data_IF_684882903509
#
_entry.id   IF_684882903509
#
_cell.length_a   1.000
_cell.length_b   1.000
_cell.length_c   1.000
_cell.angle_alpha   90.00
_cell.angle_beta   90.00
_cell.angle_gamma   90.00
#
_symmetry.space_group_name_H-M   'P 1'
#
loop_
_entity.id
_entity.type
_entity.pdbx_description
1 polymer ?
#
# COMPACT_ATOMS: atom_id res chain seq x y z
N UNK A 1 -6.83 23.89 15.32
CA UNK A 1 -7.09 23.69 13.85
C UNK A 1 -7.13 22.61 13.61
N UNK A 2 -8.24 21.87 13.14
CA UNK A 2 -8.46 20.72 12.93
C UNK A 2 -8.57 20.87 11.44
N UNK A 3 -7.96 19.90 10.49
CA UNK A 3 -7.65 20.11 8.82
C UNK A 3 -8.61 18.61 8.78
N UNK A 4 -9.78 18.58 8.61
CA UNK A 4 -10.88 17.53 7.96
C UNK A 4 -10.67 17.36 6.39
N UNK A 5 -9.90 16.36 6.40
CA UNK A 5 -9.93 16.07 4.96
C UNK A 5 -11.33 15.98 4.28
N UNK A 6 -12.01 16.84 2.88
CA UNK A 6 -12.83 16.44 2.40
C UNK A 6 -13.23 15.05 1.48
N UNK A 7 -13.67 14.46 1.50
CA UNK A 7 -14.15 13.06 0.80
C UNK A 7 -15.19 13.11 -0.14
N UNK A 8 -14.39 13.86 -1.54
CA UNK A 8 -15.59 14.17 -2.26
C UNK A 8 -16.70 12.59 -2.78
N UNK A 9 -17.74 13.05 -2.88
CA UNK A 9 -18.82 11.37 -2.93
C UNK A 9 -19.62 11.74 -4.23
N UNK A 10 -19.45 10.75 -5.00
CA UNK A 10 -20.33 10.85 -6.33
C UNK A 10 -20.95 9.23 -6.13
N UNK A 11 -22.27 9.84 -5.92
CA UNK A 11 -23.57 9.07 -6.12
C UNK A 11 -24.45 8.80 -6.65
N UNK A 12 -24.25 7.70 -7.63
CA UNK A 12 -24.92 7.44 -9.04
C UNK A 12 -26.58 7.62 -8.89
N UNK A 13 -27.39 8.36 -9.38
CA UNK A 13 -28.70 8.91 -8.41
C UNK A 13 -29.80 7.88 -9.52
N UNK A 14 -29.23 6.84 -10.59
CA UNK A 14 -29.69 5.41 -11.12
C UNK A 14 -29.58 4.49 -10.18
N UNK A 15 -28.87 3.86 -10.13
CA UNK A 15 -28.30 2.79 -9.48
C UNK A 15 -27.89 2.93 -7.48
N UNK A 16 -27.71 3.54 -7.29
CA UNK A 16 -27.37 3.74 -5.62
C UNK A 16 -25.80 3.87 -5.47
N UNK A 17 -25.05 3.48 -6.85
CA UNK A 17 -23.56 3.20 -6.43
C UNK A 17 -22.64 4.19 -6.09
N UNK A 18 -21.94 4.02 -5.14
CA UNK A 18 -20.97 5.65 -4.88
C UNK A 18 -19.38 5.35 -4.96
N UNK A 19 -19.04 6.07 -5.58
CA UNK A 19 -17.34 6.19 -5.27
C UNK A 19 -17.04 6.96 -4.88
N UNK A 20 -15.54 6.94 -3.74
CA UNK A 20 -14.88 7.59 -3.03
C UNK A 20 -13.55 7.91 -3.88
N UNK A 21 -13.46 9.22 -3.79
CA UNK A 21 -11.61 9.37 -3.87
C UNK A 21 -11.45 10.62 -3.34
N UNK A 22 -9.74 10.53 -3.31
CA UNK A 22 -9.41 11.81 -2.60
C UNK A 22 -8.24 12.05 -3.85
N UNK A 23 -8.22 13.47 -3.81
CA UNK A 23 -7.30 14.07 -4.55
C UNK A 23 -7.64 15.01 -5.55
N UNK A 24 -8.76 15.08 -6.15
CA UNK A 24 -9.41 16.07 -7.15
C UNK A 24 -10.92 16.08 -7.17
N UNK A 25 -10.96 17.23 -7.97
CA UNK A 25 -12.37 17.62 -8.25
C UNK A 25 -12.78 17.40 -9.75
N UNK A 26 -13.82 16.07 -10.37
CA UNK A 26 -14.17 15.85 -11.51
C UNK A 26 -15.79 16.25 -11.85
N UNK A 27 -16.23 15.83 -13.47
CA UNK A 27 -17.10 16.07 -13.77
C UNK A 27 -17.11 14.64 -14.53
N UNK A 28 -18.90 14.26 -14.09
CA UNK A 28 -19.25 12.97 -14.54
C UNK A 28 -19.90 13.35 -15.95
N UNK A 29 -18.69 13.06 -17.36
CA UNK A 29 -19.52 13.60 -18.27
C UNK A 29 -20.33 12.88 -19.27
N UNK A 30 -20.63 11.28 -18.98
CA UNK A 30 -22.01 10.66 -19.14
C UNK A 30 -21.58 9.25 -18.46
N UNK A 31 -22.69 8.46 -19.04
CA UNK A 31 -22.91 6.76 -18.99
C UNK A 31 -22.13 6.33 -20.27
N UNK A 32 -20.68 5.47 -20.25
CA UNK A 32 -20.40 4.46 -21.69
C UNK A 32 -21.28 4.11 -21.82
N UNK A 33 -22.24 4.09 -23.23
CA UNK A 33 -23.26 3.07 -23.65
C UNK A 33 -22.70 1.97 -23.94
N UNK A 34 -21.75 2.03 -24.65
CA UNK A 34 -20.47 0.55 -25.08
C UNK A 34 -20.71 -0.35 -24.49
N UNK A 35 -20.27 -0.66 -23.05
CA UNK A 35 -20.17 -1.13 -21.80
C UNK A 35 -21.28 -1.99 -21.17
N UNK A 36 -21.13 -3.04 -21.13
CA UNK A 36 -22.63 -4.20 -20.45
C UNK A 36 -22.24 -3.84 -18.77
N UNK A 37 -21.12 -3.37 -18.39
CA UNK A 37 -21.03 -2.72 -17.02
C UNK A 37 -21.29 -1.64 -17.11
N UNK A 38 -21.65 -1.01 -15.87
CA UNK A 38 -21.75 0.75 -15.42
C UNK A 38 -20.55 1.25 -15.38
N UNK A 39 -19.81 1.64 -16.46
CA UNK A 39 -19.24 2.73 -16.72
C UNK A 39 -18.95 4.32 -16.74
N UNK A 40 -18.18 4.49 -15.74
CA UNK A 40 -18.88 6.41 -15.93
C UNK A 40 -17.68 6.83 -16.98
N UNK A 41 -17.55 7.75 -17.45
CA UNK A 41 -16.78 8.84 -18.37
C UNK A 41 -16.49 9.81 -17.25
N UNK A 42 -15.51 10.51 -17.06
CA UNK A 42 -15.23 11.44 -15.92
C UNK A 42 -14.17 12.02 -17.15
N UNK A 43 -14.18 13.61 -16.81
CA UNK A 43 -13.35 14.60 -17.75
C UNK A 43 -11.95 14.92 -16.90
N UNK A 44 -10.97 14.28 -17.24
CA UNK A 44 -9.89 14.10 -16.55
C UNK A 44 -9.59 15.97 -16.29
N UNK A 45 -9.28 16.69 -15.49
CA UNK A 45 -8.90 18.27 -15.17
C UNK A 45 -7.91 18.21 -16.52
N UNK A 46 -7.92 19.38 -17.08
CA UNK A 46 -6.81 20.22 -17.75
C UNK A 46 -5.35 20.25 -16.98
N UNK A 47 -4.89 19.98 -16.67
CA UNK A 47 -3.19 20.21 -15.54
C UNK A 47 -4.27 21.20 -14.48
N UNK A 48 -4.22 21.16 -13.75
CA UNK A 48 -4.12 21.78 -12.41
C UNK A 48 -2.71 22.15 -11.98
N UNK A 49 -2.16 23.16 -12.04
CA UNK A 49 -0.80 23.49 -11.53
C UNK A 49 -0.19 22.97 -10.57
N UNK A 50 -1.72 22.74 -9.46
CA UNK A 50 -1.80 23.13 -7.68
C UNK A 50 -2.07 21.57 -7.71
N UNK A 51 -2.31 20.36 -8.60
CA UNK A 51 -2.21 19.14 -8.06
C UNK A 51 -1.19 18.87 -7.89
N UNK A 52 -0.07 19.43 -6.45
CA UNK A 52 0.86 19.17 -5.90
C UNK A 52 0.53 17.43 -5.07
N UNK A 53 1.41 16.44 -6.56
CA UNK A 53 1.32 15.36 -5.99
C UNK A 53 2.40 15.00 -4.65
N UNK A 54 2.01 15.31 -3.21
CA UNK A 54 2.12 15.45 -2.31
C UNK A 54 2.80 13.83 -1.94
N UNK A 55 3.91 13.78 -2.37
CA UNK A 55 4.32 12.28 -1.95
C UNK A 55 4.28 12.58 -0.15
N UNK A 56 3.23 11.86 0.15
CA UNK A 56 2.87 11.38 1.30
C UNK A 56 3.80 10.48 2.30
N UNK A 57 4.87 9.85 1.88
CA UNK A 57 5.49 9.19 1.98
C UNK A 57 7.33 9.19 2.63
N UNK A 58 7.63 9.39 3.87
CA UNK A 58 8.63 9.82 3.91
C UNK A 58 10.11 8.83 3.66
N UNK A 59 9.35 7.06 3.69
CA UNK A 59 10.39 6.58 2.76
C UNK A 59 9.72 5.86 1.78
N UNK A 60 11.18 5.43 0.58
CA UNK A 60 10.19 5.08 -1.27
C UNK A 60 10.19 3.53 -0.18
N UNK A 61 9.02 3.05 -0.97
CA UNK A 61 8.75 1.13 -0.91
C UNK A 61 8.78 0.64 -2.43
N UNK A 62 9.66 -0.64 -1.94
CA UNK A 62 9.93 -1.03 -3.43
C UNK A 62 9.09 -2.70 -3.20
N UNK A 63 9.02 -3.11 -4.34
CA UNK A 63 8.19 -4.39 -4.20
C UNK A 63 9.01 -5.45 -3.79
N UNK A 64 8.29 -6.25 -2.65
CA UNK A 64 9.37 -7.16 -1.83
C UNK A 64 8.12 -8.82 -2.54
N UNK A 65 9.03 -9.54 -2.95
CA UNK A 65 8.51 -11.07 -2.80
C UNK A 65 9.20 -12.29 -1.90
N UNK A 66 8.39 -12.53 -0.90
CA UNK A 66 9.33 -13.42 0.13
C UNK A 66 7.85 -13.77 0.80
N UNK A 67 8.31 -15.11 1.69
CA UNK A 67 7.67 -15.33 2.60
C UNK A 67 8.17 -14.62 4.14
N UNK A 68 6.80 -14.60 5.14
CA UNK A 68 6.87 -13.70 6.38
C UNK A 68 6.27 -14.67 6.72
N UNK A 69 6.75 -14.48 8.60
CA UNK A 69 5.52 -15.60 9.68
C UNK A 69 5.57 -14.51 10.13
N UNK A 70 4.28 -14.88 10.85
CA UNK A 70 3.85 -14.06 12.17
C UNK A 70 3.28 -14.37 13.25
N UNK A 71 3.44 -13.99 14.93
CA UNK A 71 3.73 -14.47 15.42
C UNK A 71 4.00 -15.71 16.04
N UNK A 72 4.97 -16.53 14.77
CA UNK A 72 5.61 -17.52 14.83
C UNK A 72 4.85 -18.76 14.07
N UNK A 73 3.73 -18.31 13.98
CA UNK A 73 2.99 -19.49 13.54
C UNK A 73 2.03 -19.13 12.40
N UNK A 74 1.77 -17.91 12.00
CA UNK A 74 0.96 -17.64 10.74
C UNK A 74 2.20 -17.23 9.47
N UNK A 75 1.90 -17.74 8.63
CA UNK A 75 2.78 -17.28 7.03
C UNK A 75 1.43 -16.02 6.67
N UNK A 76 2.66 -15.61 5.96
CA UNK A 76 2.26 -14.77 4.56
C UNK A 76 3.27 -14.26 3.73
N UNK A 77 2.55 -13.21 2.45
CA UNK A 77 3.45 -13.22 1.22
C UNK A 77 3.80 -11.51 1.77
N UNK A 78 5.05 -11.06 1.21
CA UNK A 78 5.19 -9.59 0.62
C UNK A 78 4.86 -8.77 -0.09
N UNK A 79 4.02 -8.04 -0.45
CA UNK A 79 3.92 -7.03 -1.51
C UNK A 79 4.60 -6.23 -1.20
N UNK A 80 5.30 -4.92 -0.68
CA UNK A 80 6.32 -4.22 -0.25
C UNK A 80 7.22 -4.01 0.91
N UNK A 81 8.01 -3.64 0.75
CA UNK A 81 9.03 -3.04 2.00
C UNK A 81 9.84 -1.88 2.00
N UNK A 82 9.87 -1.27 2.97
CA UNK A 82 10.57 -0.29 3.46
C UNK A 82 11.04 -0.21 4.28
N UNK A 83 12.09 1.18 4.81
CA UNK A 83 13.39 1.30 5.67
C UNK A 83 11.87 1.00 7.27
N UNK A 84 10.95 1.25 7.10
CA UNK A 84 10.20 1.38 8.63
C UNK A 84 8.82 0.78 8.61
N UNK A 85 8.55 -0.27 7.35
CA UNK A 85 7.41 -0.76 7.20
C UNK A 85 7.45 -1.68 6.19
N UNK A 86 6.60 -2.46 6.85
CA UNK A 86 6.00 -3.04 5.09
C UNK A 86 4.71 -3.44 4.99
N UNK A 87 4.33 -4.07 3.23
CA UNK A 87 2.85 -4.79 3.55
C UNK A 87 3.09 -6.00 3.14
N UNK A 88 2.41 -6.88 3.16
CA UNK A 88 2.24 -8.43 3.21
C UNK A 88 0.83 -8.68 2.93
N UNK A 89 0.45 -9.42 2.73
CA UNK A 89 -0.97 -10.46 2.18
C UNK A 89 -1.11 -11.97 3.19
N UNK A 90 -2.38 -11.81 4.37
CA UNK A 90 -2.23 -13.23 4.76
C UNK A 90 -3.71 -13.88 5.02
N UNK A 91 -3.93 -14.59 5.35
CA UNK A 91 -5.17 -15.28 5.54
C UNK A 91 -5.55 -14.93 7.13
N UNK A 92 -4.54 -14.28 8.13
CA UNK A 92 -4.89 -13.96 9.52
C UNK A 92 -5.57 -13.03 9.25
N UNK A 93 -6.81 -12.38 9.97
CA UNK A 93 -7.25 -11.44 10.17
C UNK A 93 -6.53 -10.52 11.37
N UNK A 94 -5.78 -9.64 11.25
CA UNK A 94 -5.27 -8.29 12.31
C UNK A 94 -5.79 -7.50 12.06
N UNK A 95 -6.27 -6.35 13.15
CA UNK A 95 -6.68 -5.03 13.40
C UNK A 95 -6.05 -4.11 13.22
N UNK A 96 -6.75 -3.00 13.29
CA UNK A 96 -5.68 -1.83 13.16
C UNK A 96 -5.29 -1.55 14.71
N UNK A 97 -3.80 -0.86 14.51
CA UNK A 97 -3.04 -0.67 15.85
C UNK A 97 -2.58 -2.13 16.55
N UNK A 98 -3.27 -3.37 16.40
CA UNK A 98 -2.60 -4.81 17.10
C UNK A 98 -1.05 -4.48 16.20
N UNK A 99 0.08 -5.25 17.81
CA UNK A 99 1.37 -5.53 17.80
C UNK A 99 1.62 -6.57 17.41
N UNK A 100 1.90 -7.31 16.33
CA UNK A 100 2.46 -8.91 15.34
C UNK A 100 4.59 -8.93 15.75
N UNK A 101 4.37 -9.68 15.98
CA UNK A 101 6.02 -10.49 16.09
C UNK A 101 6.20 -10.60 14.35
N UNK A 102 7.13 -9.86 13.56
CA UNK A 102 7.12 -10.46 11.75
C UNK A 102 8.81 -11.31 12.00
N UNK A 103 8.88 -12.44 11.49
CA UNK A 103 10.18 -12.90 10.90
C UNK A 103 10.08 -13.06 9.45
N UNK A 104 11.15 -12.79 8.60
CA UNK A 104 11.41 -12.54 7.51
C UNK A 104 12.61 -13.06 7.12
N UNK A 105 13.24 -12.84 6.03
CA UNK A 105 14.90 -13.37 5.37
C UNK A 105 14.97 -12.18 4.57
N UNK A 106 15.92 -11.96 5.06
CA UNK A 106 16.93 -11.03 3.79
C UNK A 106 18.43 -11.74 3.87
N UNK A 107 18.39 -12.14 2.17
CA UNK A 107 19.82 -12.88 2.42
C UNK A 107 20.40 -13.77 3.27
N UNK A 108 19.88 -14.42 3.60
CA UNK A 108 19.63 -15.51 4.49
C UNK A 108 19.88 -14.79 6.39
N UNK A 109 20.33 -13.68 5.97
CA UNK A 109 19.89 -13.06 7.73
C UNK A 109 17.99 -13.36 8.14
N UNK A 110 17.64 -13.61 9.43
CA UNK A 110 16.65 -13.33 9.80
C UNK A 110 16.70 -12.62 10.35
N UNK A 111 15.85 -11.50 9.93
CA UNK A 111 15.27 -10.54 10.75
C UNK A 111 13.61 -10.78 11.48
N UNK A 112 13.68 -9.93 12.73
CA UNK A 112 13.15 -9.99 13.44
C UNK A 112 12.21 -8.59 13.92
N UNK A 113 11.27 -8.43 14.05
CA UNK A 113 10.72 -7.10 14.08
C UNK A 113 9.28 -6.93 14.85
N UNK A 114 9.33 -6.11 15.83
CA UNK A 114 7.51 -5.62 16.44
C UNK A 114 7.34 -4.88 15.77
N UNK A 115 5.87 -4.97 14.85
CA UNK A 115 5.35 -4.01 13.87
C UNK A 115 3.87 -4.40 14.52
N UNK A 116 3.71 -2.92 14.51
CA UNK A 116 1.93 -2.51 14.53
C UNK A 116 1.28 -2.29 12.85
N UNK A 117 0.00 -2.61 13.36
CA UNK A 117 -0.94 -3.04 12.15
C UNK A 117 -1.28 -1.33 11.59
N UNK A 118 -1.11 -0.47 10.41
CA UNK A 118 -1.57 0.81 10.33
C UNK A 118 -2.48 0.70 9.58
N UNK A 119 -2.30 -0.88 8.61
CA UNK A 119 -3.83 -0.06 7.34
C UNK A 119 -4.09 -1.74 7.22
N UNK A 120 -5.23 -2.09 7.31
CA UNK A 120 -6.28 -3.40 6.83
C UNK A 120 -7.00 -3.14 5.31
N UNK A 121 -6.78 -4.24 4.56
CA UNK A 121 -7.70 -4.25 3.34
C UNK A 121 -8.17 -5.74 3.12
N UNK A 122 -9.35 -6.57 2.76
CA UNK A 122 -9.92 -7.36 2.75
C UNK A 122 -9.82 -7.70 1.26
N UNK A 123 -8.94 -8.85 0.43
CA UNK A 123 -9.30 -8.42 -1.06
C UNK A 123 -10.30 -9.38 -1.11
N UNK A 124 -11.24 -8.56 -2.38
CA UNK A 124 -12.80 -9.30 -2.58
C UNK A 124 -12.62 -10.57 -3.29
N UNK A 125 -11.27 -10.81 -3.85
CA UNK A 125 -11.40 -12.03 -5.28
C UNK A 125 -10.57 -13.13 -3.91
N UNK A 126 -9.54 -12.91 -3.77
CA UNK A 126 -8.28 -13.67 -3.00
C UNK A 126 -8.71 -13.82 -1.84
N UNK A 127 -9.74 -13.33 -0.84
CA UNK A 127 -9.93 -13.77 0.29
C UNK A 127 -8.96 -13.32 1.08
N UNK A 128 -7.80 -13.20 1.00
CA UNK A 128 -6.70 -12.44 1.71
C UNK A 128 -6.54 -11.34 2.26
N UNK A 129 -6.45 -11.07 3.23
CA UNK A 129 -5.77 -9.81 4.48
C UNK A 129 -4.60 -9.31 3.83
N UNK A 130 -5.14 -7.74 3.06
CA UNK A 130 -3.89 -7.17 3.01
C UNK A 130 -2.97 -6.00 4.00
N UNK A 131 -2.20 -6.05 4.75
CA UNK A 131 -1.76 -5.46 5.99
C UNK A 131 -0.80 -4.29 5.72
N UNK A 132 -0.80 -3.84 5.94
CA UNK A 132 0.05 -2.53 6.04
C UNK A 132 0.46 -2.28 7.75
N UNK A 133 2.20 -2.38 7.57
CA UNK A 133 2.73 -2.87 9.24
C UNK A 133 3.93 -1.42 9.49
N UNK A 134 3.92 -0.84 10.56
CA UNK A 134 4.97 0.47 10.64
C UNK A 134 6.01 -0.89 11.79
N UNK A 135 7.24 -0.61 11.52
CA UNK A 135 8.44 -1.31 12.44
C UNK A 135 8.34 -0.32 13.95
N UNK A 136 7.94 -0.89 14.48
CA UNK A 136 7.77 0.00 15.88
C UNK A 136 9.39 -0.39 16.69
N UNK A 137 10.11 -1.29 16.38
CA UNK A 137 11.58 -1.33 17.04
C UNK A 137 12.40 -2.21 16.06
N UNK A 138 13.91 -2.24 15.45
CA UNK A 138 14.55 -2.88 14.52
C UNK A 138 16.09 -2.55 15.25
N UNK A 139 16.31 -4.14 16.01
CA UNK A 139 17.79 -4.11 16.50
C UNK A 139 18.69 -3.66 15.53
N UNK A 140 19.73 -2.47 15.66
CA UNK A 140 20.59 -1.75 14.95
C UNK A 140 21.34 -2.56 14.17
N UNK A 141 22.17 -3.64 13.94
CA UNK A 141 22.24 -4.44 13.14
C UNK A 141 21.49 -5.06 12.25
N UNK A 142 20.13 -5.17 12.47
CA UNK A 142 18.85 -5.58 11.36
C UNK A 142 18.44 -4.31 10.31
N UNK A 143 18.29 -2.94 11.35
CA UNK A 143 18.48 -1.61 10.21
C UNK A 143 19.46 -1.59 9.59
N UNK A 144 21.08 -1.82 9.90
CA UNK A 144 21.68 -1.89 8.99
C UNK A 144 21.61 -2.76 7.31
N UNK A 145 21.37 -4.02 7.75
CA UNK A 145 21.00 -5.30 7.21
C UNK A 145 19.56 -4.58 5.97
N UNK A 146 18.75 -4.45 6.79
CA UNK A 146 17.93 -3.63 5.71
C UNK A 146 17.89 -2.43 4.80
N UNK A 147 18.72 -1.28 5.25
CA UNK A 147 18.93 -0.21 4.67
C UNK A 147 19.44 -0.67 3.56
N UNK A 148 21.04 -1.04 3.67
CA UNK A 148 21.60 -1.88 2.92
C UNK A 148 21.15 -2.85 1.85
N UNK A 149 20.15 -3.77 1.76
CA UNK A 149 19.47 -4.34 0.40
C UNK A 149 18.77 -3.54 -0.03
N UNK A 150 17.89 -2.70 0.95
CA UNK A 150 16.76 -1.73 0.12
C UNK A 150 17.76 -0.86 -0.63
N UNK A 151 18.57 -0.31 -0.74
CA UNK A 151 19.34 0.50 -1.84
C UNK A 151 19.98 0.13 -2.79
N UNK A 152 20.45 -1.75 -3.13
CA UNK A 152 20.30 -2.60 -4.00
C UNK A 152 19.18 -2.65 -4.79
N UNK A 153 17.82 -2.65 -4.05
CA UNK A 153 16.91 -2.97 -4.71
C UNK A 153 16.43 -1.81 -5.47
N UNK A 154 16.74 -0.81 -5.13
CA UNK A 154 16.64 0.80 -5.81
C UNK A 154 17.29 1.01 -6.59
N UNK A 155 18.44 0.65 -6.88
CA UNK A 155 19.76 0.48 -7.88
C UNK A 155 19.12 -0.49 -9.31
N UNK A 156 18.75 -1.67 -8.89
CA UNK A 156 18.16 -2.54 -9.63
C UNK A 156 16.85 -2.05 -10.39
N UNK A 157 15.76 -1.47 -9.45
CA UNK A 157 14.86 -1.08 -10.02
C UNK A 157 14.87 0.02 -11.31
N UNK A 158 15.52 0.75 -10.19
CA UNK A 158 15.91 1.90 -11.73
C UNK A 158 16.41 1.35 -12.65
N UNK A 159 17.46 0.96 -12.96
CA UNK A 159 18.12 0.11 -14.03
C UNK A 159 17.31 -0.46 -14.99
N UNK A 160 15.78 -1.86 -14.28
CA UNK A 160 14.82 -2.13 -15.25
C UNK A 160 13.99 -1.06 -16.21
N UNK A 161 13.65 0.45 -15.05
CA UNK A 161 12.69 0.83 -15.49
C UNK A 161 13.67 2.23 -16.76
N UNK A 162 14.60 2.43 -16.78
CA UNK A 162 15.40 2.90 -17.47
C UNK A 162 16.06 2.39 -18.71
N UNK A 163 16.08 0.80 -18.46
CA UNK A 163 16.56 -0.04 -19.95
C UNK A 163 15.53 -1.13 -20.43
N UNK A 164 14.30 -0.50 -19.91
CA UNK A 164 13.50 -1.78 -20.72
C UNK A 164 12.63 -0.89 -21.70
#
# INVERSE_FOLDING_TARGET
METRGWTNRLTCLNCGATVHWTDFECHVCGRNPREKEPAFEICLPQKNPASQNRERRKYPRYDFQGQIVLNECFRGEFVDLCQRGAKFKTLLRLFRDEVVDLDFPIRGTRIRVKARVVHVRQGVIDERFTLGVFFESLDKGHDEILDHYLREISEDQLETRYFA
#
